data_IF_012830741770
#
_entry.id   IF_012830741770
#
_cell.length_a   1.000
_cell.length_b   1.000
_cell.length_c   1.000
_cell.angle_alpha   90.00
_cell.angle_beta   90.00
_cell.angle_gamma   90.00
#
_symmetry.space_group_name_H-M   'P 1'
#
loop_
_entity.id
_entity.type
_entity.pdbx_description
1 polymer ?
#
# COMPACT_ATOMS: atom_id res chain seq x y z
N UNK A 1 22.58 3.02 5.27
CA UNK A 1 21.90 3.23 6.36
C UNK A 1 22.04 2.40 7.57
N UNK A 2 22.04 0.77 7.02
CA UNK A 2 22.45 0.39 8.11
C UNK A 2 23.76 0.36 8.74
N UNK A 3 24.59 0.74 8.17
CA UNK A 3 26.56 1.00 8.60
C UNK A 3 26.30 2.15 9.44
N UNK A 4 25.59 3.47 9.33
CA UNK A 4 25.81 4.53 9.81
C UNK A 4 24.31 4.63 10.79
N UNK A 5 23.53 4.24 11.14
CA UNK A 5 22.29 4.70 11.44
C UNK A 5 22.82 3.87 13.23
N UNK A 6 22.40 4.76 14.15
CA UNK A 6 22.27 4.28 15.55
C UNK A 6 21.18 3.60 15.99
N UNK A 7 21.07 2.28 17.05
CA UNK A 7 20.14 2.32 17.48
C UNK A 7 19.33 2.72 17.90
N UNK A 8 17.70 2.87 17.14
CA UNK A 8 16.63 3.61 16.94
C UNK A 8 15.54 2.51 17.69
N UNK A 9 15.51 2.02 18.32
CA UNK A 9 14.62 1.42 19.59
C UNK A 9 13.36 2.31 19.78
N UNK A 10 11.79 1.65 19.27
CA UNK A 10 11.12 2.50 20.63
C UNK A 10 10.27 1.13 20.63
N UNK A 11 9.76 1.42 21.90
CA UNK A 11 8.77 0.32 22.57
C UNK A 11 7.51 0.69 21.91
N UNK A 12 6.50 -0.09 21.58
CA UNK A 12 5.11 -0.71 21.01
C UNK A 12 4.69 -0.64 22.43
N UNK A 13 3.38 -0.24 22.47
CA UNK A 13 2.82 -0.46 23.32
C UNK A 13 1.51 -1.12 23.61
N UNK A 14 0.53 -1.18 24.69
CA UNK A 14 -0.49 -1.89 24.40
C UNK A 14 -1.68 -0.88 25.62
N UNK A 15 -2.87 -0.06 25.47
CA UNK A 15 -3.53 0.38 26.23
C UNK A 15 -4.72 -0.32 26.26
N UNK A 16 -4.74 -0.74 27.85
CA UNK A 16 -5.92 -1.61 28.43
C UNK A 16 -6.84 -0.83 29.45
N UNK A 17 -7.83 -1.45 29.41
CA UNK A 17 -8.47 -0.62 30.63
C UNK A 17 -8.11 -1.51 32.40
N UNK A 18 -7.92 -1.13 33.57
CA UNK A 18 -7.80 -1.53 34.44
C UNK A 18 -8.42 -1.13 35.36
N UNK A 19 -9.18 -1.81 36.60
CA UNK A 19 -10.17 -0.90 37.50
C UNK A 19 -9.40 -0.76 38.72
N UNK A 20 -9.52 0.32 39.40
CA UNK A 20 -8.99 0.70 40.32
C UNK A 20 -9.95 0.59 41.38
N UNK A 21 -9.24 -0.11 42.76
CA UNK A 21 -9.61 -0.14 43.66
C UNK A 21 -10.25 0.40 44.53
N UNK A 22 -8.65 1.65 44.65
CA UNK A 22 -9.24 2.95 45.66
C UNK A 22 -10.25 3.85 44.73
N UNK A 23 -9.79 4.27 43.64
CA UNK A 23 -10.86 4.82 43.19
C UNK A 23 -12.06 4.42 42.42
N UNK A 24 -12.36 3.19 42.45
CA UNK A 24 -13.78 2.78 42.13
C UNK A 24 -13.80 3.25 40.85
N UNK A 25 -12.88 3.38 39.40
CA UNK A 25 -12.90 4.03 38.41
C UNK A 25 -12.14 3.13 37.41
N UNK A 26 -12.55 3.18 36.14
CA UNK A 26 -11.74 2.48 35.22
C UNK A 26 -10.58 3.26 34.80
N UNK A 27 -9.54 2.87 34.61
CA UNK A 27 -8.04 3.90 34.36
C UNK A 27 -7.64 3.09 33.29
N UNK A 28 -6.68 3.93 32.31
CA UNK A 28 -6.11 3.17 30.78
C UNK A 28 -4.81 3.24 31.26
N UNK A 29 -4.22 2.35 31.55
CA UNK A 29 -3.27 2.10 31.66
C UNK A 29 -2.44 1.29 30.29
N UNK A 30 -1.17 1.52 30.49
CA UNK A 30 -0.36 1.06 29.03
C UNK A 30 1.03 0.12 29.46
N UNK A 31 1.58 -0.74 28.59
CA UNK A 31 2.24 -1.69 28.47
C UNK A 31 2.88 -1.84 27.42
N UNK A 32 4.12 -1.95 27.56
CA UNK A 32 5.00 -2.17 26.10
C UNK A 32 4.71 -3.83 25.97
N UNK A 33 4.93 -4.08 24.50
CA UNK A 33 4.91 -5.47 24.14
C UNK A 33 5.99 -5.44 23.87
N UNK A 34 6.85 -5.18 23.09
CA UNK A 34 8.33 -5.37 22.15
C UNK A 34 8.63 -3.78 21.75
N UNK A 35 9.84 -3.72 21.40
CA UNK A 35 10.88 -2.94 21.04
C UNK A 35 10.91 -3.29 19.27
N UNK A 36 10.87 -2.40 18.96
CA UNK A 36 10.71 -2.06 17.41
C UNK A 36 11.94 -1.17 17.34
N UNK A 37 12.89 -1.69 16.13
CA UNK A 37 14.03 -0.95 15.81
C UNK A 37 13.25 -0.09 14.14
N UNK A 38 13.53 1.13 14.56
CA UNK A 38 13.18 1.86 13.22
C UNK A 38 13.71 1.76 12.72
N UNK A 39 15.28 1.47 12.16
CA UNK A 39 16.43 1.53 11.26
C UNK A 39 15.30 0.71 10.69
N UNK A 40 15.94 -0.94 11.33
CA UNK A 40 14.76 -2.17 10.42
C UNK A 40 14.06 -2.11 9.58
N UNK A 41 13.01 -1.07 9.83
CA UNK A 41 12.09 -1.17 9.40
C UNK A 41 11.89 -0.02 7.96
N UNK A 42 13.32 0.95 7.99
CA UNK A 42 13.42 2.14 6.52
C UNK A 42 14.54 1.18 6.02
N UNK A 43 15.33 0.20 6.45
CA UNK A 43 16.31 -0.95 5.62
C UNK A 43 15.32 -2.09 4.71
N UNK A 44 13.97 -2.77 5.38
CA UNK A 44 13.42 -3.71 5.05
C UNK A 44 12.83 -2.94 3.59
N UNK A 45 11.86 -1.51 4.10
CA UNK A 45 11.06 -1.00 2.53
C UNK A 45 12.46 -0.76 1.60
N UNK A 46 13.14 -0.30 1.68
CA UNK A 46 14.42 0.40 1.18
C UNK A 46 14.76 -1.25 0.01
N UNK A 47 15.39 -2.10 1.23
CA UNK A 47 15.64 -4.00 0.48
C UNK A 47 14.48 -4.47 -0.53
N UNK A 48 12.99 -4.38 0.20
CA UNK A 48 12.36 -5.13 -0.75
C UNK A 48 11.78 -4.26 -2.35
N UNK A 49 11.51 -2.85 -2.43
CA UNK A 49 11.97 -2.04 -3.31
C UNK A 49 12.86 -2.18 -4.58
N UNK A 50 14.26 -2.61 -3.93
CA UNK A 50 15.57 -2.55 -4.70
C UNK A 50 15.33 -4.22 -5.09
N UNK A 51 14.86 -5.27 -4.38
CA UNK A 51 14.93 -6.18 -4.70
C UNK A 51 13.66 -6.34 -5.95
N UNK A 52 12.49 -6.10 -6.00
CA UNK A 52 11.76 -6.34 -7.12
C UNK A 52 12.34 -5.12 -8.18
N UNK A 53 13.04 -4.45 -8.04
CA UNK A 53 13.13 -3.67 -9.37
C UNK A 53 14.69 -4.33 -9.97
N UNK A 54 15.38 -4.95 -8.83
CA UNK A 54 16.70 -6.20 -9.57
C UNK A 54 15.62 -7.15 -9.97
N UNK A 55 15.03 -8.09 -9.99
CA UNK A 55 14.02 -9.13 -10.34
C UNK A 55 13.74 -8.72 -11.10
N UNK A 56 13.53 -7.58 -11.66
CA UNK A 56 12.29 -6.75 -12.45
C UNK A 56 13.72 -6.64 -13.50
N UNK A 57 14.64 -6.32 -13.77
CA UNK A 57 15.88 -6.21 -14.29
C UNK A 57 16.42 -7.15 -14.65
N UNK A 58 16.37 -8.53 -14.08
CA UNK A 58 16.79 -9.36 -14.97
C UNK A 58 15.90 -10.24 -15.16
N UNK A 59 14.47 -10.26 -15.09
CA UNK A 59 13.90 -10.91 -16.25
C UNK A 59 13.99 -10.19 -17.08
N UNK A 60 13.89 -8.47 -17.33
CA UNK A 60 14.15 -8.06 -18.69
C UNK A 60 15.43 -8.67 -19.47
N UNK A 61 16.76 -8.80 -18.67
CA UNK A 61 17.80 -9.78 -19.22
C UNK A 61 17.56 -10.63 -20.05
N UNK A 62 16.78 -11.49 -19.22
CA UNK A 62 16.61 -13.04 -19.67
C UNK A 62 15.24 -13.35 -20.41
N UNK A 63 14.40 -12.36 -20.41
CA UNK A 63 13.04 -13.02 -21.00
C UNK A 63 12.63 -11.24 -21.66
N UNK A 64 13.39 -10.84 -22.56
CA UNK A 64 12.81 -9.49 -23.10
C UNK A 64 11.35 -9.63 -23.72
N UNK A 65 11.20 -10.73 -24.74
CA UNK A 65 9.44 -11.37 -25.25
C UNK A 65 8.97 -11.07 -24.52
N UNK A 66 8.61 -11.95 -22.74
CA UNK A 66 7.88 -12.02 -22.04
C UNK A 66 7.26 -10.82 -21.63
N UNK A 67 8.34 -9.92 -20.74
CA UNK A 67 8.29 -8.24 -20.53
C UNK A 67 7.42 -7.49 -21.64
N UNK A 68 7.90 -7.55 -22.81
CA UNK A 68 7.28 -7.14 -24.12
C UNK A 68 6.15 -7.43 -24.12
N UNK A 69 5.72 -8.62 -24.03
CA UNK A 69 4.43 -8.99 -24.12
C UNK A 69 3.22 -8.42 -22.05
N UNK A 70 4.06 -8.20 -21.60
CA UNK A 70 3.28 -7.59 -20.54
C UNK A 70 2.91 -6.12 -20.79
N UNK A 71 4.33 -5.58 -21.36
CA UNK A 71 4.21 -4.15 -21.36
C UNK A 71 3.21 -3.71 -22.40
N UNK A 72 2.85 -4.37 -23.58
CA UNK A 72 2.33 -3.94 -24.67
C UNK A 72 0.70 -4.07 -24.16
N UNK A 73 0.55 -5.55 -23.86
CA UNK A 73 -0.59 -5.76 -24.05
C UNK A 73 -1.82 -5.85 -22.93
N UNK A 74 -1.33 -4.73 -22.38
CA UNK A 74 -2.13 -3.61 -21.02
C UNK A 74 -2.58 -4.06 -19.82
N UNK A 75 -1.62 -4.74 -19.88
CA UNK A 75 -1.44 -5.78 -18.51
C UNK A 75 -1.02 -5.25 -17.47
N UNK A 76 -1.50 -5.57 -16.08
CA UNK A 76 -1.33 -5.20 -15.09
C UNK A 76 -0.07 -5.39 -14.52
N UNK A 77 0.92 -3.92 -13.80
CA UNK A 77 1.95 -3.83 -13.55
C UNK A 77 2.35 -4.89 -12.08
N UNK A 78 1.77 -5.63 -12.03
CA UNK A 78 2.38 -6.61 -10.84
C UNK A 78 3.28 -7.13 -10.54
N UNK A 79 4.55 -5.97 -10.78
CA UNK A 79 5.63 -5.80 -9.84
C UNK A 79 5.82 -4.79 -9.22
N UNK A 80 5.24 -3.39 -9.68
CA UNK A 80 4.37 -2.27 -8.63
C UNK A 80 3.59 -2.48 -7.58
N UNK A 81 2.79 -3.34 -7.96
CA UNK A 81 1.93 -3.31 -7.13
C UNK A 81 2.42 -4.40 -6.15
N UNK A 82 2.76 -5.01 -6.16
CA UNK A 82 3.38 -5.99 -5.12
C UNK A 82 4.30 -5.51 -4.60
N UNK A 83 5.38 -4.55 -4.73
CA UNK A 83 6.42 -3.34 -3.98
C UNK A 83 5.50 -2.72 -3.10
N UNK A 84 4.15 -1.58 -3.22
CA UNK A 84 3.72 -0.70 -2.64
C UNK A 84 2.92 -1.17 -1.90
N UNK A 85 2.20 -2.61 -1.55
CA UNK A 85 1.31 -3.43 -1.13
C UNK A 85 2.47 -4.22 0.40
N UNK A 86 3.56 -3.89 0.44
CA UNK A 86 4.45 -4.17 1.43
C UNK A 86 4.95 -3.33 2.01
N UNK A 87 5.77 -2.86 1.07
CA UNK A 87 6.07 -1.01 1.57
C UNK A 87 5.39 0.29 1.72
N UNK A 88 4.64 0.64 0.99
CA UNK A 88 3.75 1.85 1.78
C UNK A 88 3.23 1.53 2.99
N UNK A 89 2.67 0.84 3.02
CA UNK A 89 1.94 0.51 5.17
C UNK A 89 3.03 0.57 5.90
N UNK A 90 4.64 -0.25 5.83
CA UNK A 90 5.59 0.01 6.65
C UNK A 90 6.07 1.69 6.78
N UNK A 91 6.14 1.82 5.48
CA UNK A 91 6.56 3.64 5.51
C UNK A 91 5.56 4.21 6.40
N UNK A 92 3.95 3.77 6.29
CA UNK A 92 2.91 4.66 7.11
C UNK A 92 3.24 4.08 8.46
N UNK A 93 3.50 2.80 9.26
CA UNK A 93 3.70 2.75 10.44
C UNK A 93 4.85 3.33 11.16
N UNK A 94 6.16 3.28 10.14
CA UNK A 94 7.39 4.44 10.53
C UNK A 94 6.68 5.86 10.81
N UNK A 95 5.39 6.43 10.00
CA UNK A 95 5.29 8.02 10.51
C UNK A 95 4.47 8.26 11.14
N UNK A 96 3.52 6.89 11.91
CA UNK A 96 2.98 7.21 12.81
C UNK A 96 3.99 6.92 14.06
N UNK A 97 4.96 6.10 14.17
CA UNK A 97 5.81 6.30 15.23
C UNK A 97 6.85 7.17 15.40
N UNK A 98 7.00 8.27 14.22
CA UNK A 98 7.62 9.07 14.06
C UNK A 98 6.56 10.33 14.91
N UNK A 99 5.53 10.39 14.55
CA UNK A 99 4.27 11.09 15.13
C UNK A 99 4.27 11.08 16.94
N UNK A 100 4.73 9.75 17.54
CA UNK A 100 4.35 9.61 18.63
C UNK A 100 3.19 8.74 19.11
N UNK A 101 3.09 7.70 17.48
CA UNK A 101 1.60 6.84 17.79
C UNK A 101 2.41 5.24 18.09
N UNK A 102 2.72 5.09 19.38
CA UNK A 102 2.97 3.76 20.21
C UNK A 102 1.92 2.65 20.27
N UNK A 103 0.89 2.76 20.01
CA UNK A 103 -0.24 2.42 20.60
C UNK A 103 -0.10 0.98 19.28
N UNK A 104 -0.42 -0.42 19.72
CA UNK A 104 -0.13 -1.44 18.58
C UNK A 104 -1.13 -1.45 17.25
N UNK A 105 -2.32 -1.30 18.01
CA UNK A 105 -3.70 -1.37 17.01
C UNK A 105 -3.97 -0.28 16.39
N UNK A 106 -3.79 1.01 16.62
CA UNK A 106 -3.32 2.08 15.65
C UNK A 106 -2.32 1.96 15.11
N UNK A 107 -0.77 1.53 14.67
CA UNK A 107 -0.52 1.22 14.01
C UNK A 107 -0.34 -0.24 13.03
N UNK A 108 -1.28 -1.11 13.52
CA UNK A 108 -2.09 -1.88 12.97
C UNK A 108 -2.74 -1.41 11.96
N UNK A 109 -3.54 -0.26 12.54
CA UNK A 109 -4.78 0.31 11.78
C UNK A 109 -4.11 1.21 10.63
N UNK A 110 -3.22 1.37 10.87
CA UNK A 110 -2.06 2.56 9.79
C UNK A 110 -1.90 1.50 8.68
N UNK A 111 -1.76 0.62 9.35
CA UNK A 111 -0.86 -0.25 7.96
C UNK A 111 -2.18 -0.73 7.15
N UNK A 112 -3.02 -1.36 8.01
CA UNK A 112 -4.13 -2.10 7.19
C UNK A 112 -4.54 -0.75 5.89
N UNK A 113 -5.06 0.12 6.33
CA UNK A 113 -5.53 1.49 5.96
C UNK A 113 -4.89 1.06 4.35
N UNK A 114 -3.70 1.33 4.91
CA UNK A 114 -2.68 1.87 3.16
C UNK A 114 -2.79 0.64 2.55
N UNK A 115 -2.92 -0.83 3.01
CA UNK A 115 -2.98 -2.07 2.65
C UNK A 115 -3.94 -2.18 1.90
N UNK A 116 -4.93 -1.51 1.83
CA UNK A 116 -6.41 -1.49 1.48
C UNK A 116 -6.59 -0.65 0.14
N UNK A 117 -6.01 0.52 0.64
CA UNK A 117 -5.97 1.83 -0.43
C UNK A 117 -4.91 1.27 -2.15
N UNK A 118 -3.83 0.91 -1.46
CA UNK A 118 -2.96 -0.02 -2.48
C UNK A 118 -3.45 -1.63 -3.40
N UNK A 119 -4.38 -1.82 -2.58
CA UNK A 119 -5.36 -2.98 -3.54
C UNK A 119 -6.34 -2.23 -4.06
N UNK A 120 -6.75 -1.19 -3.72
CA UNK A 120 -8.17 -0.49 -4.37
C UNK A 120 -7.53 -0.28 -5.40
N UNK A 121 -6.18 0.14 -5.74
CA UNK A 121 -5.33 0.24 -6.78
C UNK A 121 -5.32 -0.48 -7.36
N UNK A 122 -4.88 -1.52 -6.85
CA UNK A 122 -4.57 -3.19 -8.07
C UNK A 122 -5.67 -3.21 -8.71
N UNK A 123 -7.11 -3.06 -7.80
CA UNK A 123 -8.45 -3.41 -8.53
C UNK A 123 -8.86 -2.11 -10.00
N UNK A 124 -8.30 -1.43 -9.59
CA UNK A 124 -8.51 -0.03 -10.50
C UNK A 124 -7.84 -0.36 -11.72
N UNK A 125 -6.81 -0.86 -12.03
CA UNK A 125 -5.58 -1.29 -12.72
C UNK A 125 -6.34 -2.59 -13.66
N UNK A 126 -6.80 -3.85 -12.94
CA UNK A 126 -7.22 -4.77 -13.24
C UNK A 126 -8.72 -4.96 -14.19
N UNK A 127 -9.94 -3.77 -13.56
CA UNK A 127 -10.94 -3.32 -14.37
C UNK A 127 -10.72 -2.54 -15.82
N UNK A 128 -9.27 -1.68 -15.76
CA UNK A 128 -8.86 -1.31 -17.11
C UNK A 128 -8.38 -2.06 -18.28
N UNK A 129 -7.66 -2.79 -17.39
CA UNK A 129 -7.40 -3.64 -18.68
C UNK A 129 -8.36 -4.94 -19.10
N UNK A 130 -9.26 -5.62 -18.41
CA UNK A 130 -10.47 -6.08 -18.86
C UNK A 130 -11.48 -4.95 -19.41
N UNK A 131 -11.30 -3.85 -19.58
CA UNK A 131 -12.18 -2.37 -20.50
C UNK A 131 -11.81 -2.52 -22.05
N UNK A 132 -10.24 -2.40 -22.41
CA UNK A 132 -9.61 -2.97 -23.06
C UNK A 132 -9.07 -3.91 -24.00
N UNK A 133 -9.19 -5.04 -23.28
CA UNK A 133 -9.31 -6.35 -23.98
C UNK A 133 -10.41 -6.47 -24.30
N UNK A 134 -11.77 -6.14 -23.75
CA UNK A 134 -12.98 -6.28 -24.56
C UNK A 134 -13.15 -5.30 -26.08
N UNK A 135 -13.32 -4.21 -25.72
CA UNK A 135 -12.72 -3.59 -27.30
C UNK A 135 -12.25 -3.71 -28.24
N UNK A 136 -11.06 -4.30 -27.77
CA UNK A 136 -10.34 -5.48 -29.17
C UNK A 136 -11.02 -6.48 -29.59
N UNK A 137 -11.26 -6.96 -28.93
CA UNK A 137 -12.40 -8.37 -29.28
C UNK A 137 -13.86 -7.95 -30.01
N UNK A 138 -14.73 -6.58 -29.84
CA UNK A 138 -15.30 -6.13 -30.36
C UNK A 138 -15.30 -6.00 -31.93
N UNK A 139 -13.88 -5.43 -32.38
CA UNK A 139 -13.57 -4.88 -33.38
C UNK A 139 -13.59 -6.34 -34.38
N UNK A 140 -12.88 -7.52 -33.79
CA UNK A 140 -12.50 -8.56 -34.26
C UNK A 140 -13.60 -9.28 -34.89
N UNK A 141 -15.03 -8.98 -34.52
CA UNK A 141 -15.83 -9.95 -34.70
C UNK A 141 -16.93 -8.82 -35.73
N UNK A 142 -16.15 -7.77 -36.04
CA UNK A 142 -16.59 -7.50 -37.76
C UNK A 142 -16.21 -8.51 -38.65
N UNK A 143 -17.51 -8.87 -39.67
CA UNK A 143 -17.15 -9.99 -40.35
C UNK A 143 -15.91 -10.12 -41.65
N UNK A 144 -15.72 -8.72 -42.08
CA UNK A 144 -14.66 -8.74 -42.85
C UNK A 144 -13.34 -9.15 -42.66
N UNK A 145 -13.12 -9.34 -41.98
CA UNK A 145 -11.67 -9.97 -41.24
C UNK A 145 -11.13 -11.35 -40.48
N UNK A 146 -12.02 -12.02 -41.36
CA UNK A 146 -11.79 -13.78 -41.01
C UNK A 146 -10.06 -14.29 -40.93
N UNK A 147 -9.24 -13.68 -40.83
CA UNK A 147 -7.66 -14.10 -41.27
C UNK A 147 -7.01 -14.91 -39.84
N UNK A 148 -7.61 -16.38 -39.48
CA UNK A 148 -6.65 -16.73 -38.47
C UNK A 148 -5.84 -16.47 -37.75
N UNK A 149 -5.74 -15.80 -36.63
CA UNK A 149 -4.90 -16.02 -35.46
C UNK A 149 -5.02 -16.44 -34.31
N UNK A 150 -4.31 -17.56 -34.31
CA UNK A 150 -3.98 -18.53 -32.99
C UNK A 150 -3.99 -17.10 -31.59
N UNK A 151 -5.35 -17.54 -30.94
CA UNK A 151 -5.29 -17.01 -29.30
C UNK A 151 -4.13 -17.62 -28.77
N UNK A 152 -3.24 -16.35 -28.37
CA UNK A 152 -1.87 -17.31 -27.03
C UNK A 152 -2.87 -17.41 -25.89
N UNK A 153 -3.06 -17.90 -25.68
CA UNK A 153 -3.52 -18.03 -24.34
C UNK A 153 -2.20 -17.75 -23.42
N UNK A 154 -2.34 -16.65 -22.05
CA UNK A 154 -1.57 -16.07 -21.71
C UNK A 154 -1.21 -17.26 -20.10
N UNK A 155 -0.50 -17.13 -19.68
CA UNK A 155 0.11 -18.20 -18.34
C UNK A 155 -1.02 -17.34 -17.29
N UNK A 156 -1.81 -18.03 -16.73
CA UNK A 156 -2.43 -18.06 -15.92
C UNK A 156 -1.74 -17.93 -14.44
N UNK A 157 -0.61 -18.79 -14.32
CA UNK A 157 -0.64 -19.27 -13.01
C UNK A 157 0.63 -18.64 -12.44
N UNK A 158 1.11 -17.67 -12.96
CA UNK A 158 1.91 -16.66 -12.38
C UNK A 158 1.26 -15.30 -11.67
N UNK A 159 -0.01 -15.32 -12.11
CA UNK A 159 -0.55 -13.83 -11.49
C UNK A 159 -1.75 -15.09 -10.19
N UNK A 160 -1.87 -15.94 -10.36
CA UNK A 160 -2.32 -16.88 -9.55
C UNK A 160 -1.16 -17.14 -8.14
N UNK A 161 0.24 -16.99 -8.56
CA UNK A 161 1.32 -17.36 -7.20
C UNK A 161 1.19 -16.45 -6.87
N UNK A 162 1.38 -15.35 -7.63
CA UNK A 162 1.08 -13.75 -6.84
C UNK A 162 0.21 -13.51 -5.65
N UNK A 163 -0.98 -13.69 -6.35
CA UNK A 163 -1.84 -13.71 -5.45
C UNK A 163 -1.93 -14.36 -4.48
N UNK A 164 -1.82 -15.91 -4.23
CA UNK A 164 -1.69 -16.59 -3.50
C UNK A 164 -0.25 -16.49 -2.24
N UNK A 165 1.07 -15.90 -2.76
CA UNK A 165 1.87 -15.46 -2.23
C UNK A 165 1.05 -14.39 -1.17
N UNK A 166 0.33 -13.23 -1.56
CA UNK A 166 -0.30 -12.10 -1.14
C UNK A 166 -1.54 -12.44 0.06
N UNK A 167 -2.22 -13.58 -0.34
CA UNK A 167 -2.95 -13.99 0.41
C UNK A 167 -2.62 -14.73 1.40
N UNK A 168 -1.35 -16.15 1.10
CA UNK A 168 -1.00 -16.61 2.47
C UNK A 168 0.12 -15.96 3.22
N UNK A 169 0.48 -14.49 3.10
CA UNK A 169 1.31 -13.76 3.87
C UNK A 169 0.30 -12.89 4.77
N UNK A 170 -0.85 -12.19 4.21
CA UNK A 170 -1.65 -10.99 4.49
C UNK A 170 -2.39 -11.66 5.15
N UNK A 171 -3.14 -12.75 5.23
CA UNK A 171 -3.47 -13.44 6.07
C UNK A 171 -3.06 -14.35 7.31
N UNK A 172 -2.28 -14.82 7.40
CA UNK A 172 -1.31 -15.10 8.70
C UNK A 172 -0.70 -14.11 9.52
N UNK A 173 0.02 -12.98 8.58
CA UNK A 173 0.22 -11.96 9.54
C UNK A 173 -0.59 -10.44 9.96
N UNK A 174 -1.95 -11.00 9.47
CA UNK A 174 -3.45 -10.42 9.91
C UNK A 174 -3.76 -11.22 11.34
N UNK A 175 -3.81 -12.28 10.69
CA UNK A 175 -4.26 -13.23 11.93
C UNK A 175 -3.57 -13.74 13.25
N UNK A 176 -2.04 -13.00 12.67
CA UNK A 176 -0.90 -13.28 14.22
C UNK A 176 -0.87 -11.84 14.91
N UNK A 177 -1.81 -10.98 14.16
CA UNK A 177 -1.57 -9.26 14.78
C UNK A 177 -2.70 -9.42 15.37
N UNK A 178 -3.98 -10.13 14.72
CA UNK A 178 -5.31 -10.40 15.58
C UNK A 178 -5.33 -11.12 17.00
N UNK A 179 -4.37 -12.30 16.69
CA UNK A 179 -4.02 -13.52 17.65
C UNK A 179 -3.17 -12.58 19.15
N UNK A 180 -2.49 -12.17 18.85
CA UNK A 180 -1.07 -11.63 19.48
C UNK A 180 -1.86 -10.19 20.18
N UNK A 181 -2.96 -9.61 19.67
CA UNK A 181 -3.86 -8.22 20.23
C UNK A 181 -5.10 -9.07 20.76
N UNK A 182 -5.64 -10.18 20.63
CA UNK A 182 -6.56 -10.29 20.92
C UNK A 182 -7.51 -11.20 22.28
N UNK A 183 -6.20 -10.62 23.12
CA UNK A 183 -6.73 -11.29 24.43
C UNK A 183 -7.98 -10.53 25.56
N UNK A 184 -7.74 -9.32 25.01
CA UNK A 184 -8.88 -8.67 25.08
C UNK A 184 -9.41 -7.39 24.35
N UNK A 185 -10.36 -7.40 23.35
CA UNK A 185 -10.45 -6.69 22.20
C UNK A 185 -11.54 -5.26 22.14
N UNK A 186 -11.14 -4.07 21.61
CA UNK A 186 -11.70 -3.04 21.70
C UNK A 186 -12.54 -2.90 20.26
N UNK A 187 -13.69 -1.65 19.73
CA UNK A 187 -14.39 -2.02 18.61
C UNK A 187 -13.27 -1.25 17.32
N UNK A 188 -12.59 -0.81 17.44
CA UNK A 188 -11.42 -0.40 16.55
C UNK A 188 -10.68 -1.34 15.92
N UNK A 189 -10.40 -2.52 16.39
CA UNK A 189 -10.04 -3.71 16.10
C UNK A 189 -10.55 -4.54 15.17
N UNK A 190 -12.14 -4.38 15.44
CA UNK A 190 -13.42 -5.44 14.46
C UNK A 190 -13.45 -4.88 13.40
N UNK A 191 -13.31 -2.96 13.24
CA UNK A 191 -13.15 -2.21 12.08
C UNK A 191 -12.74 -2.52 11.57
N UNK A 192 -10.89 -2.54 11.28
CA UNK A 192 -9.88 -2.80 10.48
C UNK A 192 -9.95 -4.25 10.06
N UNK A 193 -10.29 -5.47 11.38
CA UNK A 193 -10.35 -6.60 10.46
C UNK A 193 -11.59 -6.61 9.96
N UNK A 194 -12.84 -6.16 10.02
CA UNK A 194 -13.87 -6.26 9.27
C UNK A 194 -13.42 -5.23 8.07
N UNK A 195 -12.41 -4.53 7.57
CA UNK A 195 -12.27 -3.84 6.43
C UNK A 195 -10.77 -4.91 5.71
N UNK A 196 -10.32 -5.70 6.12
CA UNK A 196 -9.66 -6.39 5.64
C UNK A 196 -9.93 -7.54 5.26
N UNK A 197 -11.10 -8.20 6.04
CA UNK A 197 -11.70 -9.52 5.76
C UNK A 197 -12.68 -8.30 4.94
N UNK A 198 -14.03 -7.63 4.73
CA UNK A 198 -14.56 -7.36 3.54
C UNK A 198 -13.45 -7.00 2.28
N UNK A 199 -12.46 -6.42 2.40
CA UNK A 199 -11.42 -6.42 1.42
C UNK A 199 -10.77 -8.22 1.12
N UNK A 200 -10.85 -9.13 1.51
CA UNK A 200 -10.64 -10.21 1.22
C UNK A 200 -11.41 -11.10 0.85
N UNK A 201 -12.53 -10.54 1.60
CA UNK A 201 -13.84 -11.04 0.63
C UNK A 201 -14.42 -10.62 -0.22
N UNK A 202 -14.08 -9.30 -0.97
CA UNK A 202 -14.14 -8.96 -2.69
C UNK A 202 -13.31 -9.69 -3.01
N UNK A 203 -11.77 -9.34 -2.37
CA UNK A 203 -10.62 -10.46 -3.95
C UNK A 203 -11.17 -11.81 -3.50
N UNK A 204 -11.65 -12.33 -2.64
CA UNK A 204 -11.72 -14.07 -2.28
C UNK A 204 -12.99 -14.03 -3.67
N UNK A 205 -14.38 -13.32 -3.23
CA UNK A 205 -15.51 -13.57 -4.24
C UNK A 205 -15.26 -13.09 -5.72
N UNK A 206 -13.89 -12.41 -6.22
CA UNK A 206 -13.49 -12.21 -7.81
C UNK A 206 -12.54 -13.45 -7.85
N UNK A 207 -12.00 -14.06 -6.79
CA UNK A 207 -11.22 -15.10 -7.01
C UNK A 207 -11.74 -16.36 -7.48
N UNK A 208 -12.59 -17.17 -6.43
CA UNK A 208 -13.15 -18.46 -5.83
C UNK A 208 -14.36 -18.61 -7.17
N UNK A 209 -14.98 -17.90 -8.03
CA UNK A 209 -15.50 -17.91 -8.73
C UNK A 209 -15.72 -17.70 -10.11
N UNK A 210 -13.42 -17.69 -10.34
CA UNK A 210 -13.19 -17.88 -11.82
C UNK A 210 -13.79 -18.47 -13.19
N UNK A 211 -15.00 -19.15 -12.82
CA UNK A 211 -15.83 -19.18 -14.18
C UNK A 211 -16.60 -18.90 -13.88
N UNK A 212 -17.50 -18.26 -13.34
CA UNK A 212 -18.77 -17.71 -13.23
C UNK A 212 -18.41 -16.17 -13.08
N UNK A 213 -17.84 -15.33 -12.67
CA UNK A 213 -17.40 -13.72 -11.90
C UNK A 213 -16.73 -13.26 -13.61
N UNK A 214 -15.80 -14.32 -13.93
CA UNK A 214 -15.36 -13.76 -15.93
C UNK A 214 -16.70 -13.46 -16.39
N UNK A 215 -17.63 -14.26 -16.44
CA UNK A 215 -18.64 -14.37 -17.39
C UNK A 215 -19.56 -12.95 -16.91
N UNK A 216 -19.59 -13.03 -15.26
CA UNK A 216 -20.24 -11.35 -15.23
C UNK A 216 -19.46 -9.79 -16.05
N UNK A 217 -18.35 -10.30 -15.43
CA UNK A 217 -17.45 -9.48 -16.09
C UNK A 217 -17.47 -9.41 -17.67
N UNK A 218 -17.40 -10.46 -18.26
CA UNK A 218 -17.57 -10.58 -20.11
C UNK A 218 -18.92 -9.71 -20.63
N UNK A 219 -19.94 -9.46 -19.44
CA UNK A 219 -20.76 -8.37 -20.09
C UNK A 219 -20.99 -7.06 -19.85
N UNK A 220 -19.64 -6.65 -19.25
CA UNK A 220 -19.33 -5.36 -18.41
C UNK A 220 -19.29 -4.72 -20.09
N UNK A 221 -20.40 -3.12 -20.51
CA UNK A 221 -19.33 -2.61 -21.52
C UNK A 221 -18.04 -1.42 -21.00
N UNK A 222 -17.69 -0.94 -21.90
CA UNK A 222 -16.50 -0.24 -21.41
C UNK A 222 -16.37 0.83 -20.89
N UNK A 223 -17.92 1.59 -21.43
CA UNK A 223 -18.18 2.71 -19.90
C UNK A 223 -18.43 2.14 -18.69
N UNK A 224 -18.96 0.79 -18.21
CA UNK A 224 -19.43 0.59 -17.08
C UNK A 224 -18.11 -0.19 -16.68
N UNK A 225 -17.16 -0.52 -17.02
CA UNK A 225 -15.47 -1.09 -16.15
C UNK A 225 -14.93 0.61 -16.27
N UNK A 226 -15.19 1.78 -16.97
CA UNK A 226 -13.90 2.33 -16.47
C UNK A 226 -15.01 3.46 -15.70
N UNK A 227 -16.11 3.20 -15.36
CA UNK A 227 -17.11 3.92 -14.34
C UNK A 227 -16.68 3.41 -12.87
N UNK A 228 -16.63 1.75 -12.92
CA UNK A 228 -16.18 1.09 -11.71
C UNK A 228 -14.59 1.27 -11.49
N UNK A 229 -13.83 1.25 -12.55
CA UNK A 229 -12.65 1.64 -12.51
C UNK A 229 -11.83 2.60 -11.34
N UNK A 230 -12.59 4.34 -11.99
CA UNK A 230 -12.31 5.42 -11.32
C UNK A 230 -13.49 5.44 -9.67
N UNK A 231 -14.29 4.90 -9.54
CA UNK A 231 -15.70 4.92 -8.43
C UNK A 231 -14.26 3.59 -6.95
N UNK A 232 -13.54 2.43 -7.75
CA UNK A 232 -12.44 2.24 -6.90
C UNK A 232 -11.83 2.87 -6.61
N UNK A 233 -10.84 3.60 -7.63
CA UNK A 233 -10.00 4.64 -7.33
C UNK A 233 -10.23 5.90 -6.05
N UNK A 234 -11.47 6.22 -6.41
CA UNK A 234 -11.59 7.26 -5.99
C UNK A 234 -11.94 7.05 -3.68
N UNK A 235 -12.90 5.35 -4.19
CA UNK A 235 -12.96 4.76 -2.96
C UNK A 235 -11.75 4.57 -2.33
N UNK A 236 -10.37 4.36 -2.60
CA UNK A 236 -8.98 3.80 -2.10
C UNK A 236 -8.90 5.26 -1.82
N UNK A 237 -8.84 6.31 -1.61
CA UNK A 237 -8.98 7.96 -0.96
C UNK A 237 -9.17 7.65 0.49
N UNK A 238 -10.60 6.94 0.94
CA UNK A 238 -11.24 6.38 2.42
C UNK A 238 -10.32 6.27 3.05
N UNK A 239 -9.80 5.05 2.87
CA UNK A 239 -8.74 4.39 4.11
C UNK A 239 -7.22 5.35 4.08
N UNK A 240 -7.10 6.01 2.95
CA UNK A 240 -5.54 6.93 2.73
C UNK A 240 -6.14 8.00 3.51
N UNK A 241 -6.92 8.57 3.91
CA UNK A 241 -7.02 9.78 3.88
C UNK A 241 -7.48 9.49 5.81
N UNK A 242 -7.96 8.61 5.84
CA UNK A 242 -8.58 8.12 7.33
C UNK A 242 -7.02 7.79 8.52
N UNK A 243 -6.27 7.08 7.20
CA UNK A 243 -4.71 6.95 8.21
C UNK A 243 -3.92 8.53 8.37
N UNK A 244 -4.19 9.15 7.75
CA UNK A 244 -3.39 10.40 6.99
C UNK A 244 -4.35 11.19 8.58
N UNK A 245 -5.54 11.06 8.28
CA UNK A 245 -5.98 12.13 9.39
C UNK A 245 -6.06 11.21 11.11
N UNK A 246 -5.60 10.11 10.92
CA UNK A 246 -4.97 9.60 12.20
C UNK A 246 -3.40 10.47 12.92
N UNK A 247 -2.82 9.90 11.82
CA UNK A 247 -1.21 10.86 12.09
C UNK A 247 -1.49 12.22 12.52
N UNK A 248 -1.97 12.81 11.52
CA UNK A 248 -2.42 14.54 11.44
C UNK A 248 -3.15 14.99 13.02
N UNK A 249 -4.21 13.92 13.52
CA UNK A 249 -4.73 14.11 14.49
C UNK A 249 -3.98 14.18 15.72
N UNK A 250 -3.03 13.41 15.89
CA UNK A 250 -1.87 13.00 16.97
C UNK A 250 -0.73 14.33 16.89
N UNK A 251 -0.74 14.24 15.87
CA UNK A 251 0.43 15.02 15.39
C UNK A 251 -0.65 17.06 15.89
N UNK A 252 -1.58 17.15 15.99
CA UNK A 252 -2.10 18.41 15.97
C UNK A 252 -2.43 18.20 17.99
N UNK A 253 -3.15 16.99 18.09
CA UNK A 253 -2.98 16.97 19.65
C UNK A 253 -1.79 16.98 20.43
N UNK A 254 -0.59 16.67 19.79
CA UNK A 254 0.58 17.00 20.57
C UNK A 254 0.94 18.74 20.79
N UNK A 255 0.58 19.54 19.37
CA UNK A 255 0.72 20.82 19.10
C UNK A 255 -0.06 20.97 20.16
N UNK A 256 -1.29 21.05 20.60
CA UNK A 256 -1.76 21.55 21.47
C UNK A 256 -2.09 21.23 23.19
N UNK A 257 -1.44 19.94 23.41
CA UNK A 257 -1.39 19.51 24.83
C UNK A 257 0.34 19.31 25.10
N UNK A 258 1.30 19.26 24.66
CA UNK A 258 2.42 19.18 24.92
C UNK A 258 3.13 20.97 24.90
N UNK A 259 3.85 21.01 26.20
CA UNK A 259 4.66 21.56 26.72
C UNK A 259 5.69 22.13 25.27
N UNK A 260 6.08 20.94 25.16
CA UNK A 260 7.53 20.44 23.97
C UNK A 260 6.60 20.52 22.72
N UNK A 261 7.53 21.13 22.10
CA UNK A 261 7.30 21.08 20.60
C UNK A 261 7.57 19.79 20.17
N UNK A 262 6.92 19.32 18.81
CA UNK A 262 7.23 17.99 18.03
C UNK A 262 9.13 18.63 17.75
N UNK A 263 10.05 17.55 17.31
CA UNK A 263 11.43 17.64 16.71
C UNK A 263 11.24 18.30 14.97
N UNK A 264 11.86 19.50 14.79
CA UNK A 264 11.57 19.83 13.61
C UNK A 264 11.61 18.80 12.03
N UNK A 265 12.25 17.79 12.04
CA UNK A 265 12.55 16.71 11.14
C UNK A 265 10.80 15.44 11.11
N UNK A 266 10.06 15.72 11.92
CA UNK A 266 8.31 15.42 12.45
C UNK A 266 7.84 16.16 11.18
N UNK A 267 7.82 17.79 11.35
CA UNK A 267 7.49 18.50 10.56
C UNK A 267 7.58 18.13 9.14
N UNK A 268 8.63 17.70 8.60
CA UNK A 268 9.31 18.00 7.33
C UNK A 268 8.91 16.18 6.86
N UNK A 269 9.14 15.30 7.43
CA UNK A 269 8.48 14.01 7.52
C UNK A 269 6.70 14.03 7.16
N UNK A 270 6.21 14.82 7.89
CA UNK A 270 4.40 15.05 7.82
C UNK A 270 4.34 16.06 6.16
N UNK A 271 4.98 16.60 5.95
CA UNK A 271 4.70 17.89 4.89
C UNK A 271 5.20 16.92 3.94
N UNK A 272 6.29 16.85 3.43
CA UNK A 272 7.36 15.73 2.56
C UNK A 272 6.40 14.69 1.99
N UNK A 273 6.07 14.03 3.00
CA UNK A 273 5.20 12.60 2.85
C UNK A 273 3.42 12.85 2.11
N UNK A 274 2.89 13.86 3.01
CA UNK A 274 1.81 13.93 2.91
C UNK A 274 1.59 14.64 1.09
N UNK A 275 2.70 15.40 0.64
CA UNK A 275 2.53 16.30 -0.30
C UNK A 275 3.26 14.70 -1.60
N UNK A 276 3.64 14.11 -1.22
CA UNK A 276 4.47 13.14 -2.38
C UNK A 276 2.95 11.53 -2.48
N UNK A 277 2.55 11.35 -1.07
CA UNK A 277 1.31 10.29 -1.10
C UNK A 277 0.04 10.75 -1.62
N UNK A 278 -0.13 12.07 -1.20
CA UNK A 278 -1.98 12.49 -1.99
C UNK A 278 -1.53 13.37 -3.03
N UNK A 279 -0.42 13.81 -3.51
CA UNK A 279 -0.51 14.42 -4.62
C UNK A 279 -0.27 13.68 -5.87
N UNK A 280 1.16 13.49 -6.45
CA UNK A 280 1.93 12.93 -7.58
C UNK A 280 1.34 11.26 -7.78
N UNK A 281 1.18 10.22 -6.80
CA UNK A 281 0.76 9.04 -6.79
C UNK A 281 -0.57 8.49 -7.17
N UNK A 282 -1.60 9.51 -6.70
CA UNK A 282 -2.67 9.28 -6.97
C UNK A 282 -2.91 10.26 -8.56
N UNK A 283 -2.48 11.32 -8.46
CA UNK A 283 -2.38 11.99 -10.06
C UNK A 283 -2.30 10.98 -11.08
N UNK A 284 -0.92 10.44 -10.92
CA UNK A 284 -0.30 9.36 -12.12
C UNK A 284 -1.65 8.51 -12.53
N UNK A 285 -1.81 7.68 -11.49
CA UNK A 285 -2.74 6.34 -11.31
C UNK A 285 -4.08 7.06 -12.20
N UNK A 286 -4.77 8.03 -11.72
CA UNK A 286 -5.90 8.71 -12.63
C UNK A 286 -6.22 9.28 -13.53
N UNK A 287 -4.73 9.96 -14.12
CA UNK A 287 -4.60 9.91 -15.57
C UNK A 287 -4.22 9.05 -16.32
N UNK A 288 -3.42 7.95 -15.55
CA UNK A 288 -3.73 6.46 -16.60
C UNK A 288 -5.23 6.01 -16.70
N UNK A 289 -6.14 6.01 -15.97
CA UNK A 289 -7.21 5.32 -15.65
C UNK A 289 -7.86 6.57 -17.11
N UNK A 290 -8.03 7.74 -16.49
CA UNK A 290 -8.32 8.51 -18.19
C UNK A 290 -8.28 8.33 -19.34
N UNK A 291 -6.67 8.34 -19.65
CA UNK A 291 -6.42 7.84 -21.20
C UNK A 291 -6.96 6.80 -21.53
N UNK A 292 -6.52 5.80 -20.58
CA UNK A 292 -7.09 4.44 -21.12
C UNK A 292 -8.58 4.24 -21.14
N UNK A 293 -9.73 4.80 -20.41
CA UNK A 293 -11.25 4.73 -20.74
C UNK A 293 -11.51 5.72 -21.95
N UNK A 294 -10.52 7.19 -22.46
CA UNK A 294 -10.65 7.69 -23.59
C UNK A 294 -10.16 7.23 -24.53
N UNK A 295 -9.67 5.75 -24.46
CA UNK A 295 -9.13 5.20 -25.85
C UNK A 295 -7.72 5.68 -26.66
N UNK A 296 -7.09 6.34 -25.75
CA UNK A 296 -5.84 7.15 -25.87
C UNK A 296 -4.37 6.26 -25.41
N UNK A 297 -5.17 5.38 -24.83
CA UNK A 297 -3.47 4.41 -23.84
C UNK A 297 -3.29 4.07 -25.28
N UNK A 298 -1.51 3.76 -24.79
CA UNK A 298 -0.54 3.37 -26.16
C UNK A 298 0.39 3.01 -25.12
N UNK A 299 1.11 1.74 -25.98
CA UNK A 299 2.46 1.43 -25.43
C UNK A 299 3.34 2.65 -24.41
N UNK A 300 3.23 3.52 -25.44
CA UNK A 300 4.73 4.61 -24.97
C UNK A 300 4.05 5.38 -23.78
N UNK A 301 2.76 5.68 -23.16
CA UNK A 301 1.95 6.74 -22.30
C UNK A 301 1.94 5.35 -21.31
N UNK A 302 1.65 4.42 -21.59
CA UNK A 302 1.85 3.19 -20.61
C UNK A 302 2.95 3.34 -19.81
N UNK A 303 4.08 3.10 -20.35
CA UNK A 303 5.60 3.01 -19.90
C UNK A 303 5.65 4.74 -19.43
N UNK A 304 4.89 5.67 -19.67
CA UNK A 304 5.70 6.76 -19.26
C UNK A 304 4.92 6.67 -18.03
N UNK A 305 3.48 6.25 -17.47
CA UNK A 305 2.62 6.56 -16.29
C UNK A 305 4.02 5.65 -15.14
N UNK A 306 4.26 4.27 -15.56
CA UNK A 306 5.03 3.14 -15.03
C UNK A 306 6.60 3.79 -14.43
N UNK A 307 7.04 4.34 -15.83
CA UNK A 307 8.36 5.14 -15.39
C UNK A 307 8.07 6.39 -13.55
N UNK A 308 7.04 7.05 -14.58
CA UNK A 308 6.84 8.15 -13.23
C UNK A 308 6.26 7.20 -11.75
N UNK A 309 5.60 6.07 -11.77
CA UNK A 309 5.38 5.48 -10.65
C UNK A 309 6.49 5.26 -9.69
N UNK A 310 7.33 4.50 -10.88
CA UNK A 310 9.14 3.60 -10.58
C UNK A 310 9.54 5.33 -9.67
N UNK A 311 9.78 6.03 -10.61
CA UNK A 311 10.74 7.45 -9.93
C UNK A 311 9.81 8.04 -8.61
N UNK A 312 8.58 7.90 -8.69
CA UNK A 312 7.54 8.51 -7.19
C UNK A 312 8.20 7.55 -6.50
N UNK A 313 7.86 6.39 -6.65
CA UNK A 313 8.27 5.04 -5.21
C UNK A 313 9.94 5.28 -4.63
N UNK A 314 10.87 5.46 -5.66
CA UNK A 314 11.88 5.74 -5.76
C UNK A 314 12.39 7.05 -4.47
N UNK A 315 11.94 8.57 -5.27
CA UNK A 315 11.72 9.54 -4.31
C UNK A 315 11.40 9.89 -2.84
N UNK A 316 9.89 9.10 -2.53
CA UNK A 316 9.77 8.72 -1.37
C UNK A 316 10.02 8.14 -0.40
N UNK A 317 10.75 6.48 -0.63
CA UNK A 317 11.62 5.73 -0.21
C UNK A 317 12.87 6.97 0.37
N UNK A 318 13.05 7.00 -0.70
CA UNK A 318 14.33 7.76 -0.15
C UNK A 318 14.60 9.37 1.06
N UNK A 319 13.60 9.99 0.63
CA UNK A 319 13.25 11.11 1.14
C UNK A 319 12.83 10.77 2.60
N UNK A 320 11.96 9.92 2.71
CA UNK A 320 11.29 9.25 4.05
C UNK A 320 12.64 8.65 4.70
N UNK A 321 13.65 7.89 4.28
CA UNK A 321 14.59 7.24 4.62
C UNK A 321 15.38 8.37 5.10
N UNK A 322 15.99 9.23 4.57
CA UNK A 322 16.69 10.08 5.12
C UNK A 322 16.46 11.01 6.24
N UNK A 323 15.30 11.44 6.01
CA UNK A 323 14.73 11.96 7.43
C UNK A 323 14.49 11.33 8.65
N UNK A 324 14.39 10.40 8.22
CA UNK A 324 14.19 9.57 9.91
C UNK A 324 15.98 9.29 10.12
N UNK A 325 16.66 9.24 9.25
CA UNK A 325 17.96 8.88 9.34
C UNK A 325 18.57 9.90 10.25
N UNK A 326 18.43 11.16 9.65
CA UNK A 326 18.49 12.76 10.05
C UNK A 326 18.04 13.16 11.60
N UNK A 327 16.55 12.60 11.47
CA UNK A 327 15.70 12.63 12.94
C UNK A 327 16.57 11.82 14.25
N UNK A 328 16.81 10.80 14.00
CA UNK A 328 17.36 9.47 15.20
C UNK A 328 19.03 10.15 15.34
N UNK A 329 19.54 10.16 14.72
CA UNK A 329 20.96 10.95 14.90
C UNK A 329 20.94 12.07 15.67
N UNK A 330 20.51 13.19 15.37
CA UNK A 330 19.75 14.58 15.89
C UNK A 330 19.79 14.24 17.59
N UNK A 331 18.24 13.56 17.90
CA UNK A 331 18.29 12.87 19.04
C UNK A 331 19.38 12.31 19.89
N UNK A 332 20.19 11.34 18.90
CA UNK A 332 21.14 10.90 19.73
C UNK A 332 22.00 12.02 19.95
N UNK A 333 22.79 12.83 18.94
CA UNK A 333 23.71 13.74 19.52
C UNK A 333 23.73 14.96 20.88
N UNK A 334 21.96 15.52 21.00
CA UNK A 334 21.60 15.92 21.79
C UNK A 334 21.53 15.29 23.36
N UNK A 335 21.81 13.67 23.39
CA UNK A 335 22.06 12.76 24.14
C UNK A 335 23.09 12.64 24.51
N UNK A 336 24.24 12.60 23.83
CA UNK A 336 25.72 12.70 24.18
C UNK A 336 26.29 14.12 24.70
N UNK A 337 25.68 14.65 24.67
CA UNK A 337 26.18 16.74 24.96
C UNK A 337 25.31 16.93 26.84
N UNK A 338 24.19 15.58 26.71
CA UNK A 338 23.79 15.84 28.34
C UNK A 338 24.66 15.32 29.23
N UNK A 339 25.42 13.95 28.75
CA UNK A 339 26.05 12.84 29.39
C UNK A 339 27.84 13.08 30.22
#
# INVERSE_FOLDING_TARGET
MVCLSPVGEVSVTQAYTHYSDEGRVLETKRTSLFNVDVVSLVYFFLLTSASQHLIYALQYTFSPKTLEAHATDFGVFWVRWSDYVLTAPVMMVIVGIMNAIFDAAVLATLFGCIFVTIGLGVLSDILIVRSVEFEQRSDERSPSNKSSRAVHEHPHDLVWFTYLLVCIWAVPVNILVVYLVTSRVPWYIITSAAIVTGYMCVVLLLSDNGCRTVRVFRSFRKEQACATAKATFALAFLPCVYAWAIVYGNFAASLYKSEETPPEFVYAINIVLLLLFLGPFPYVHYASIGEACDGAANKSSKLYYETRHSLFGFVSKSALAWLVYWGIRRIQDDVDVIS
#
